data_IF_614662721724
#
_entry.id   IF_614662721724
#
_cell.length_a   1.000
_cell.length_b   1.000
_cell.length_c   1.000
_cell.angle_alpha   90.00
_cell.angle_beta   90.00
_cell.angle_gamma   90.00
#
_symmetry.space_group_name_H-M   'P 1'
#
loop_
_entity.id
_entity.type
_entity.pdbx_description
1 polymer ?
#
# COMPACT_ATOMS: atom_id res chain seq x y z
N UNK A 1 22.13 7.28 7.58
CA UNK A 1 21.20 7.33 6.85
C UNK A 1 20.32 5.84 6.76
N UNK A 2 19.67 5.89 7.16
CA UNK A 2 18.18 4.52 7.61
C UNK A 2 17.59 4.10 6.21
N UNK A 3 17.61 2.61 6.44
CA UNK A 3 17.25 2.47 4.74
C UNK A 3 15.93 1.90 4.60
N UNK A 4 15.26 2.17 3.62
CA UNK A 4 13.71 1.69 3.16
C UNK A 4 13.37 0.10 3.16
N UNK A 5 12.62 -0.30 3.88
CA UNK A 5 12.30 -1.56 4.35
C UNK A 5 11.04 -1.56 2.78
N UNK A 6 11.77 -2.12 1.59
CA UNK A 6 10.49 -2.18 0.89
C UNK A 6 9.99 -3.84 0.31
N UNK A 7 8.84 -3.55 0.57
CA UNK A 7 8.28 -4.79 0.21
C UNK A 7 7.23 -5.25 -1.38
N UNK A 8 7.67 -5.89 -2.18
CA UNK A 8 7.23 -5.50 -3.57
C UNK A 8 5.72 -6.34 -3.75
N UNK A 9 5.45 -7.54 -3.49
CA UNK A 9 4.52 -8.22 -3.23
C UNK A 9 4.68 -9.25 -1.97
N UNK A 10 3.38 -10.08 -2.50
CA UNK A 10 2.91 -11.04 -1.60
C UNK A 10 4.24 -11.52 -1.52
N UNK A 11 5.06 -11.97 -2.24
CA UNK A 11 5.81 -13.33 -2.29
C UNK A 11 7.13 -12.84 -1.91
N UNK A 12 7.38 -11.83 -2.07
CA UNK A 12 9.11 -10.83 -1.23
C UNK A 12 8.66 -10.97 -0.06
N UNK A 13 7.35 -10.80 0.49
CA UNK A 13 7.09 -10.75 2.01
C UNK A 13 7.12 -12.00 2.44
N UNK A 14 6.63 -13.02 2.10
CA UNK A 14 6.69 -14.37 2.34
C UNK A 14 8.23 -14.71 2.50
N UNK A 15 8.89 -15.16 1.66
CA UNK A 15 10.27 -14.80 1.65
C UNK A 15 11.20 -14.34 2.22
N UNK A 16 11.14 -12.99 2.05
CA UNK A 16 11.63 -12.11 3.73
C UNK A 16 11.69 -12.46 4.68
N UNK A 17 10.61 -12.67 5.29
CA UNK A 17 9.78 -13.14 6.40
C UNK A 17 10.43 -14.85 7.21
N UNK A 18 10.51 -15.59 6.24
CA UNK A 18 11.26 -16.74 5.93
C UNK A 18 12.79 -16.64 6.36
N UNK A 19 13.27 -15.91 5.50
CA UNK A 19 14.60 -15.41 5.55
C UNK A 19 15.16 -14.61 6.80
N UNK A 20 14.10 -14.08 7.71
CA UNK A 20 14.27 -13.21 9.04
C UNK A 20 14.04 -14.26 10.09
N UNK A 21 13.51 -15.23 9.96
CA UNK A 21 12.50 -16.28 10.85
C UNK A 21 14.32 -17.28 11.31
N UNK A 22 14.95 -17.58 10.05
CA UNK A 22 15.98 -18.69 9.96
C UNK A 22 17.21 -18.02 10.75
N UNK A 23 17.39 -16.23 10.32
CA UNK A 23 18.45 -15.88 10.99
C UNK A 23 17.47 -15.32 12.32
N UNK A 24 17.22 -14.95 12.83
CA UNK A 24 16.53 -14.55 14.12
C UNK A 24 16.46 -16.19 15.14
N UNK A 25 16.44 -17.54 14.84
CA UNK A 25 16.43 -18.70 15.01
C UNK A 25 17.83 -18.97 15.33
N UNK A 26 18.92 -18.41 14.45
CA UNK A 26 20.38 -18.42 14.70
C UNK A 26 20.75 -17.59 16.31
N UNK A 27 20.30 -16.67 16.29
CA UNK A 27 20.34 -15.97 17.52
C UNK A 27 19.76 -16.36 18.46
N UNK A 28 18.81 -17.31 19.11
CA UNK A 28 18.17 -17.76 20.08
C UNK A 28 16.84 -16.90 20.36
N UNK A 29 16.48 -16.53 19.11
CA UNK A 29 15.19 -15.30 19.00
C UNK A 29 15.31 -14.04 20.44
N UNK A 30 16.60 -13.89 19.96
CA UNK A 30 17.08 -12.51 20.93
C UNK A 30 16.04 -11.41 20.39
N UNK A 31 15.80 -10.37 21.40
CA UNK A 31 14.95 -9.29 21.31
C UNK A 31 16.27 -7.99 20.77
N UNK A 32 17.20 -8.14 21.14
CA UNK A 32 18.51 -6.97 20.76
C UNK A 32 18.32 -7.30 18.96
N UNK A 33 18.15 -8.40 18.66
CA UNK A 33 18.02 -7.94 16.93
C UNK A 33 16.95 -7.40 16.29
N UNK A 34 15.81 -7.59 16.95
CA UNK A 34 14.38 -6.91 16.21
C UNK A 34 14.71 -5.94 16.51
N UNK A 35 15.46 -5.22 17.93
CA UNK A 35 15.47 -3.19 17.97
C UNK A 35 16.53 -3.09 17.00
N UNK A 36 17.89 -3.87 16.49
CA UNK A 36 18.87 -3.36 15.56
C UNK A 36 18.14 -3.03 14.63
N UNK A 37 17.50 -4.18 13.99
CA UNK A 37 16.35 -4.52 12.82
C UNK A 37 15.83 -3.34 12.30
N UNK A 38 14.71 -2.63 13.81
CA UNK A 38 14.28 -1.51 13.56
C UNK A 38 14.91 -0.53 13.09
N UNK A 39 16.26 -0.39 14.37
CA UNK A 39 16.75 1.18 13.50
C UNK A 39 17.30 1.20 12.76
N UNK A 40 17.63 0.23 12.15
CA UNK A 40 18.54 0.04 10.75
C UNK A 40 17.45 0.41 9.27
N UNK A 41 16.31 -0.06 9.54
CA UNK A 41 15.31 0.58 8.48
C UNK A 41 14.22 1.74 8.58
N UNK A 42 14.03 2.89 8.09
CA UNK A 42 12.99 3.98 8.49
C UNK A 42 11.56 3.17 8.72
N UNK A 43 10.78 4.03 9.70
CA UNK A 43 9.47 3.14 10.06
C UNK A 43 8.69 3.45 9.53
N UNK A 44 7.89 2.06 8.73
CA UNK A 44 6.91 2.15 8.16
C UNK A 44 5.90 1.27 8.74
N UNK A 45 4.60 0.73 7.86
CA UNK A 45 3.96 0.13 8.26
C UNK A 45 4.11 -1.54 7.92
N UNK A 46 4.81 -1.90 6.61
CA UNK A 46 5.38 -3.14 6.67
C UNK A 46 6.57 -3.70 7.34
N UNK A 47 7.37 -2.49 7.79
CA UNK A 47 8.15 -2.71 8.93
C UNK A 47 7.48 -2.66 10.17
N UNK A 48 6.23 -2.73 10.60
CA UNK A 48 5.77 -2.84 11.67
C UNK A 48 5.24 -3.62 11.75
N UNK A 49 4.09 -4.38 10.85
CA UNK A 49 3.74 -5.56 10.45
C UNK A 49 4.70 -6.78 10.65
N UNK A 50 6.03 -6.51 9.95
CA UNK A 50 6.60 -7.42 9.89
C UNK A 50 7.32 -7.71 10.96
N UNK A 51 7.75 -7.07 11.68
CA UNK A 51 7.85 -7.54 13.37
C UNK A 51 7.23 -7.66 13.85
N UNK A 52 6.07 -7.39 13.91
CA UNK A 52 4.74 -7.64 14.65
C UNK A 52 4.63 -9.30 14.47
N UNK A 53 4.87 -9.55 12.95
CA UNK A 53 4.69 -11.57 12.84
C UNK A 53 6.01 -12.45 13.25
N UNK A 54 7.24 -11.47 13.84
CA UNK A 54 8.21 -12.15 14.28
C UNK A 54 7.85 -12.25 15.56
N UNK A 55 7.61 -11.29 15.94
CA UNK A 55 7.41 -11.23 17.94
C UNK A 55 6.20 -12.50 17.99
N UNK A 56 5.21 -12.45 17.20
CA UNK A 56 3.95 -13.13 17.21
C UNK A 56 4.96 -14.35 17.29
N UNK A 57 5.49 -14.99 16.21
CA UNK A 57 6.11 -16.29 16.56
C UNK A 57 6.76 -17.04 17.57
N UNK A 58 7.21 -15.86 18.40
CA UNK A 58 7.97 -16.07 19.36
C UNK A 58 7.13 -16.78 20.39
N UNK A 59 6.14 -15.98 20.56
CA UNK A 59 4.99 -15.40 21.90
C UNK A 59 3.76 -16.65 21.61
N UNK A 60 3.45 -16.66 20.01
CA UNK A 60 1.85 -17.37 20.17
C UNK A 60 2.03 -18.90 19.83
N UNK A 61 1.10 -19.15 20.43
CA UNK A 61 0.89 -20.61 19.87
C UNK A 61 0.70 -20.55 18.20
N UNK A 62 0.71 -21.65 17.22
CA UNK A 62 1.31 -21.72 16.28
C UNK A 62 -0.46 -21.28 15.40
N UNK A 63 -1.46 -21.74 15.88
CA UNK A 63 -2.67 -21.89 15.16
C UNK A 63 -3.28 -20.01 15.80
N UNK A 64 -2.65 -19.57 16.59
CA UNK A 64 -3.00 -18.02 16.68
C UNK A 64 -1.89 -17.30 15.75
N UNK A 65 -0.82 -17.66 15.95
CA UNK A 65 -0.06 -16.83 14.70
C UNK A 65 -0.27 -17.21 13.33
N UNK A 66 -0.94 -18.35 12.71
CA UNK A 66 -1.00 -18.61 11.85
C UNK A 66 -2.42 -17.49 11.48
N UNK A 67 -3.34 -17.14 11.70
CA UNK A 67 -4.61 -16.22 12.01
C UNK A 67 -3.75 -14.68 11.81
N UNK A 68 -3.03 -14.68 12.47
CA UNK A 68 -2.44 -13.01 12.33
C UNK A 68 -1.29 -12.89 10.96
N UNK A 69 -1.08 -14.18 10.73
CA UNK A 69 -0.02 -13.90 9.89
C UNK A 69 -0.62 -14.01 8.60
N UNK A 70 -2.00 -14.70 7.91
CA UNK A 70 -2.89 -14.87 7.38
C UNK A 70 -3.55 -13.36 7.33
N UNK A 71 -4.40 -12.92 8.34
CA UNK A 71 -4.66 -11.31 8.47
C UNK A 71 -3.61 -10.13 8.10
N UNK A 72 -2.59 -10.27 8.24
CA UNK A 72 -1.55 -9.35 7.89
C UNK A 72 -1.36 -9.59 6.18
N UNK A 73 -1.48 -10.57 5.60
CA UNK A 73 -1.22 -10.93 4.06
C UNK A 73 -2.48 -10.58 3.27
N UNK A 74 -3.41 -10.70 4.14
CA UNK A 74 -4.28 -9.89 3.21
C UNK A 74 -4.76 -9.21 3.11
N UNK A 75 -4.48 -8.35 4.70
CA UNK A 75 -4.42 -6.54 4.82
C UNK A 75 -3.25 -5.91 3.88
N UNK A 76 -2.31 -6.81 3.23
CA UNK A 76 -1.15 -6.43 2.39
C UNK A 76 -1.89 -6.42 1.01
N UNK A 77 -2.51 -7.54 0.72
CA UNK A 77 -2.88 -7.26 -0.87
C UNK A 77 -4.01 -6.73 -0.78
N UNK A 78 -4.74 -5.98 -0.29
CA UNK A 78 -6.02 -5.48 -0.28
C UNK A 78 -5.32 -4.01 -0.38
N UNK A 79 -4.42 -3.83 0.46
CA UNK A 79 -3.78 -2.48 0.49
C UNK A 79 -2.98 -2.33 -0.79
N UNK A 80 -2.44 -3.34 -1.22
CA UNK A 80 -1.60 -3.00 -2.65
C UNK A 80 -2.58 -2.93 -3.82
N UNK A 81 -3.78 -3.76 -4.07
CA UNK A 81 -4.55 -3.68 -4.89
C UNK A 81 -5.53 -2.38 -4.95
N UNK A 82 -5.77 -1.00 -3.66
CA UNK A 82 -6.01 -0.21 -3.95
C UNK A 82 -5.54 0.89 -4.25
N UNK A 83 -3.87 0.78 -4.24
CA UNK A 83 -2.67 1.35 -4.31
C UNK A 83 -2.83 1.49 -5.72
N UNK A 84 -3.08 -0.15 -6.59
CA UNK A 84 -2.86 -0.10 -8.20
C UNK A 84 -3.95 0.49 -9.02
N UNK A 85 -5.03 0.18 -8.04
CA UNK A 85 -6.55 1.17 -8.68
C UNK A 85 -6.36 2.62 -8.63
N UNK A 86 -5.82 2.75 -7.63
CA UNK A 86 -5.78 4.31 -7.39
C UNK A 86 -5.09 5.20 -8.45
N UNK A 87 -3.57 4.05 -8.96
CA UNK A 87 -2.79 5.22 -9.73
C UNK A 87 -3.38 4.72 -11.14
N UNK A 88 -4.00 3.50 -11.44
CA UNK A 88 -4.61 3.63 -12.97
C UNK A 88 -5.88 4.60 -13.06
N UNK A 89 -6.53 4.73 -11.74
CA UNK A 89 -7.60 5.98 -11.87
C UNK A 89 -7.02 7.56 -11.72
N UNK A 90 -5.77 7.66 -11.52
CA UNK A 90 -4.96 8.87 -11.39
C UNK A 90 -4.55 8.86 -13.00
N UNK A 91 -4.10 7.79 -13.54
CA UNK A 91 -3.45 7.87 -14.82
C UNK A 91 -4.32 8.06 -16.14
N UNK A 92 -5.46 7.62 -15.81
CA UNK A 92 -6.67 8.01 -16.79
C UNK A 92 -7.55 9.34 -16.51
N UNK A 93 -7.44 9.78 -15.14
CA UNK A 93 -7.88 11.27 -14.87
C UNK A 93 -6.74 12.38 -15.67
N UNK A 94 -5.74 11.97 -15.63
CA UNK A 94 -4.65 13.16 -16.08
C UNK A 94 -4.47 12.76 -17.23
N UNK A 95 -4.30 11.68 -18.30
CA UNK A 95 -5.02 11.86 -19.47
C UNK A 95 -6.73 12.16 -19.99
N UNK A 96 -7.27 12.18 -19.26
CA UNK A 96 -8.80 12.89 -19.54
C UNK A 96 -8.64 14.23 -19.94
N UNK A 97 -7.59 15.08 -18.52
CA UNK A 97 -7.58 16.67 -18.24
C UNK A 97 -6.95 16.96 -20.11
N UNK A 98 -5.62 16.31 -20.15
CA UNK A 98 -4.83 16.37 -21.52
C UNK A 98 -5.35 16.72 -22.47
N UNK A 99 -6.18 15.52 -22.48
CA UNK A 99 -6.95 15.18 -23.84
C UNK A 99 -7.88 16.72 -24.25
N UNK A 100 -8.82 16.90 -23.13
CA UNK A 100 -9.78 18.10 -23.04
C UNK A 100 -9.07 19.32 -23.43
N UNK A 101 -7.56 19.81 -22.90
CA UNK A 101 -7.12 20.40 -23.17
C UNK A 101 -7.13 21.78 -22.08
N UNK A 102 -7.53 21.44 -21.24
CA UNK A 102 -7.41 22.30 -19.62
C UNK A 102 -6.77 21.84 -18.41
N UNK A 103 -6.48 22.36 -17.32
CA UNK A 103 -6.11 22.46 -16.33
C UNK A 103 -7.08 22.25 -15.39
N UNK A 104 -8.08 22.53 -15.97
CA UNK A 104 -9.03 22.99 -13.85
C UNK A 104 -10.59 23.01 -15.09
N UNK A 105 -11.49 22.66 -14.29
CA UNK A 105 -12.95 22.28 -14.36
C UNK A 105 -13.09 20.89 -14.21
N UNK A 106 -14.14 20.54 -15.04
CA UNK A 106 -14.88 18.93 -14.73
C UNK A 106 -14.43 18.16 -16.23
N UNK A 107 -14.21 17.31 -16.43
CA UNK A 107 -13.63 16.22 -17.14
C UNK A 107 -14.54 14.74 -17.06
N UNK A 108 -14.95 14.25 -18.48
CA UNK A 108 -15.80 12.52 -18.11
C UNK A 108 -14.43 11.64 -18.56
N UNK A 109 -14.00 10.39 -18.20
CA UNK A 109 -13.81 9.84 -18.81
C UNK A 109 -13.96 8.17 -18.35
N UNK A 110 -13.11 7.19 -19.11
CA UNK A 110 -13.64 5.97 -18.65
C UNK A 110 -13.15 5.40 -17.63
N UNK A 111 -13.86 4.80 -16.64
CA UNK A 111 -13.16 4.88 -15.40
C UNK A 111 -12.66 3.00 -15.12
N UNK A 112 -11.31 2.93 -15.44
CA UNK A 112 -10.25 1.70 -15.52
C UNK A 112 -10.64 0.76 -14.63
N UNK A 113 -11.63 0.99 -13.65
CA UNK A 113 -12.33 -0.27 -12.61
C UNK A 113 -13.12 -1.14 -13.40
N UNK A 114 -14.27 -0.58 -14.03
CA UNK A 114 -15.45 -1.01 -14.41
C UNK A 114 -15.39 -0.84 -16.04
N UNK A 115 -15.15 -0.05 -16.70
CA UNK A 115 -14.99 0.38 -18.00
C UNK A 115 -16.40 1.63 -17.86
N UNK A 116 -16.98 1.55 -17.03
CA UNK A 116 -18.58 3.09 -17.49
C UNK A 116 -17.71 4.38 -16.80
N UNK A 117 -18.86 5.40 -17.04
CA UNK A 117 -17.90 6.60 -17.06
C UNK A 117 -17.98 7.14 -15.58
N UNK A 118 -16.79 7.78 -15.74
CA UNK A 118 -16.46 8.43 -14.08
C UNK A 118 -15.89 10.10 -14.38
N UNK A 119 -16.17 11.19 -13.29
CA UNK A 119 -16.33 11.99 -13.48
C UNK A 119 -15.08 12.91 -12.96
N UNK A 120 -14.25 13.85 -12.90
CA UNK A 120 -13.09 14.18 -11.91
C UNK A 120 -13.23 15.94 -12.80
N UNK A 121 -12.88 16.36 -11.28
CA UNK A 121 -12.67 17.55 -10.97
C UNK A 121 -11.27 18.20 -10.65
N UNK A 122 -10.65 19.46 -11.19
CA UNK A 122 -9.94 20.34 -10.64
C UNK A 122 -9.89 21.42 -10.85
N UNK A 123 -9.33 22.66 -9.70
CA UNK A 123 -9.68 23.99 -9.73
C UNK A 123 -8.00 24.17 -9.42
N UNK A 124 -8.27 25.57 -9.28
CA UNK A 124 -7.02 26.28 -8.84
C UNK A 124 -7.20 27.22 -7.61
N UNK A 125 -6.35 26.80 -6.75
CA UNK A 125 -6.40 27.88 -5.58
C UNK A 125 -5.15 28.09 -5.75
N UNK A 126 -4.61 29.09 -4.79
CA UNK A 126 -3.23 29.52 -4.65
C UNK A 126 -2.54 29.52 -5.62
N UNK A 127 -2.34 30.07 -6.75
CA UNK A 127 -1.91 29.32 -7.96
C UNK A 127 -1.54 27.98 -8.32
N UNK A 128 -1.76 27.13 -7.56
CA UNK A 128 -1.55 25.77 -8.11
C UNK A 128 -2.58 24.93 -8.08
N UNK A 129 -2.99 24.28 -9.01
CA UNK A 129 -4.02 23.20 -9.18
C UNK A 129 -4.44 22.10 -8.08
N UNK A 130 -5.44 21.36 -7.67
CA UNK A 130 -5.43 20.68 -6.74
C UNK A 130 -6.79 20.17 -7.53
N UNK A 131 -7.18 18.77 -7.48
CA UNK A 131 -7.91 17.91 -7.76
C UNK A 131 -8.87 18.34 -6.42
N UNK A 132 -10.21 18.10 -6.51
CA UNK A 132 -11.22 18.19 -5.90
C UNK A 132 -12.06 16.72 -5.67
N UNK A 133 -11.13 15.64 -6.60
CA UNK A 133 -11.11 14.15 -6.49
C UNK A 133 -12.19 13.71 -7.69
N UNK A 134 -12.16 12.29 -7.68
CA UNK A 134 -12.75 12.00 -8.67
C UNK A 134 -13.44 11.04 -8.32
N UNK A 135 -14.82 10.25 -9.19
CA UNK A 135 -15.81 9.70 -8.33
C UNK A 135 -16.78 8.69 -10.19
N UNK A 136 -16.68 7.40 -10.05
CA UNK A 136 -17.56 6.45 -10.84
C UNK A 136 -18.77 6.15 -10.40
N UNK A 137 -20.15 6.12 -10.47
CA UNK A 137 -21.13 6.35 -10.03
C UNK A 137 -21.60 4.83 -10.31
N UNK A 138 -20.65 4.26 -11.05
CA UNK A 138 -21.07 2.12 -12.02
C UNK A 138 -20.39 1.52 -10.70
N UNK A 139 -19.27 1.40 -10.05
CA UNK A 139 -18.55 0.98 -9.13
C UNK A 139 -18.20 1.80 -8.11
N UNK A 140 -18.93 2.61 -7.85
CA UNK A 140 -18.67 3.49 -6.49
C UNK A 140 -16.96 4.04 -5.98
N UNK A 141 -16.03 4.14 -6.91
CA UNK A 141 -15.10 4.37 -6.70
C UNK A 141 -14.96 5.66 -6.44
N UNK A 142 -14.33 6.33 -5.33
CA UNK A 142 -13.94 7.65 -5.26
C UNK A 142 -12.68 8.18 -4.43
N UNK A 143 -11.75 8.99 -4.77
CA UNK A 143 -11.25 9.49 -3.98
C UNK A 143 -11.25 11.21 -3.69
N UNK A 144 -11.02 12.08 -2.76
CA UNK A 144 -10.65 13.00 -2.52
C UNK A 144 -9.36 13.61 -2.38
#
# INVERSE_FOLDING_TARGET
>A
MSKSFIIKDIDDYKKKLDIAYQKWQKTNFSEQWIEKFKNYYSPSTNLWNFVKLLRARKKLPEEKYKKLEEKIFKDFEEIEKILLDTLKVFKAEEEAFRKAGIKEGKVTYTCPLCGGTAVAVRYKYGGRYHGLGSHCPNCGFSHT
#
